data_IF_744495029380
#
_entry.id   IF_744495029380
#
_cell.length_a   1.000
_cell.length_b   1.000
_cell.length_c   1.000
_cell.angle_alpha   90.00
_cell.angle_beta   90.00
_cell.angle_gamma   90.00
#
_symmetry.space_group_name_H-M   'P 1'
#
loop_
_entity.id
_entity.type
_entity.pdbx_description
1 polymer ?
#
# COMPACT_ATOMS: atom_id res chain seq x y z
N UNK A 1 25.24 25.17 30.68
CA UNK A 1 25.20 24.26 29.45
C UNK A 1 24.29 25.04 28.44
N UNK A 2 25.17 25.30 27.13
CA UNK A 2 24.37 25.78 25.98
C UNK A 2 23.81 24.81 25.38
N UNK A 3 22.60 25.23 25.18
CA UNK A 3 21.69 24.43 24.24
C UNK A 3 22.00 24.82 22.77
N UNK A 4 22.69 24.16 21.98
CA UNK A 4 22.76 24.32 20.38
C UNK A 4 21.39 24.42 19.70
N UNK A 5 21.23 25.18 19.36
CA UNK A 5 20.21 25.46 18.21
C UNK A 5 19.99 24.55 17.15
N UNK A 6 19.44 23.64 16.85
CA UNK A 6 18.91 23.18 15.64
C UNK A 6 18.62 23.97 14.38
N UNK A 7 19.19 24.07 13.04
CA UNK A 7 18.36 24.88 12.08
C UNK A 7 16.96 24.21 11.21
N UNK A 8 16.27 25.23 11.58
CA UNK A 8 15.17 25.07 11.04
C UNK A 8 15.07 24.75 9.53
N UNK A 9 14.63 23.56 9.35
CA UNK A 9 14.57 22.96 7.84
C UNK A 9 13.36 23.59 7.22
N UNK A 10 13.44 24.20 6.04
CA UNK A 10 12.34 24.71 5.56
C UNK A 10 11.85 23.66 4.80
N UNK A 11 10.57 23.39 5.49
CA UNK A 11 9.51 22.70 3.89
C UNK A 11 9.40 23.55 3.31
N UNK A 12 9.76 23.58 1.85
CA UNK A 12 9.18 23.25 -0.01
C UNK A 12 7.82 23.01 0.22
N UNK A 13 6.88 24.21 0.29
CA UNK A 13 5.81 24.17 0.03
C UNK A 13 5.82 22.73 -1.40
N UNK A 14 4.98 21.75 -1.42
CA UNK A 14 4.61 21.48 -2.50
C UNK A 14 3.50 21.88 -3.56
N UNK A 15 3.49 22.05 -5.31
CA UNK A 15 2.59 22.63 -5.68
C UNK A 15 1.49 21.81 -5.92
N UNK A 16 0.39 23.18 -5.61
CA UNK A 16 -0.97 22.60 -5.48
C UNK A 16 -1.76 22.00 -6.74
N UNK A 17 -2.11 20.43 -6.12
CA UNK A 17 -2.63 19.17 -7.36
C UNK A 17 -3.94 19.92 -7.37
N UNK A 18 -4.32 20.80 -7.63
CA UNK A 18 -5.74 21.06 -7.57
C UNK A 18 -6.58 21.03 -9.58
N UNK A 19 -5.41 20.50 -10.51
CA UNK A 19 -6.23 20.88 -11.49
C UNK A 19 -6.01 19.34 -12.64
N UNK A 20 -6.27 18.51 -12.12
CA UNK A 20 -6.12 17.24 -12.95
C UNK A 20 -7.54 16.85 -12.83
N UNK A 21 -8.40 16.80 -12.35
CA UNK A 21 -9.54 16.01 -12.31
C UNK A 21 -11.16 16.67 -13.27
N UNK A 22 -10.51 18.18 -14.03
CA UNK A 22 -11.42 18.81 -15.24
C UNK A 22 -11.19 17.84 -16.39
N UNK A 23 -9.80 17.43 -16.37
CA UNK A 23 -9.23 16.73 -17.85
C UNK A 23 -9.88 15.31 -18.58
N UNK A 24 -10.78 14.86 -17.25
CA UNK A 24 -11.17 13.35 -17.52
C UNK A 24 -12.31 13.54 -18.36
N UNK A 25 -13.14 14.17 -17.54
CA UNK A 25 -14.77 14.67 -17.82
C UNK A 25 -14.92 15.42 -19.04
N UNK A 26 -13.88 16.37 -19.66
CA UNK A 26 -14.02 16.68 -20.67
C UNK A 26 -13.32 15.80 -22.37
N UNK A 27 -12.40 14.81 -21.59
CA UNK A 27 -12.25 13.68 -22.69
C UNK A 27 -13.42 12.87 -22.62
N UNK A 28 -14.53 12.58 -22.10
CA UNK A 28 -15.14 11.45 -21.62
C UNK A 28 -16.71 11.97 -22.64
N UNK A 29 -16.85 13.28 -21.95
CA UNK A 29 -17.73 14.38 -23.06
C UNK A 29 -17.43 14.17 -24.60
N UNK A 30 -16.52 14.71 -25.22
CA UNK A 30 -15.34 14.33 -26.69
C UNK A 30 -16.13 13.09 -27.00
N UNK A 31 -15.95 12.52 -26.93
CA UNK A 31 -15.97 10.76 -27.06
C UNK A 31 -17.50 10.39 -27.32
N UNK A 32 -18.48 10.75 -26.40
CA UNK A 32 -19.81 10.78 -26.24
C UNK A 32 -20.28 11.85 -27.53
N UNK A 33 -20.39 13.02 -27.49
CA UNK A 33 -20.53 13.92 -28.89
C UNK A 33 -20.05 13.23 -29.79
N UNK A 34 -18.99 12.57 -29.76
CA UNK A 34 -18.84 11.93 -31.50
C UNK A 34 -19.19 10.71 -31.77
N UNK A 35 -19.94 10.02 -30.43
CA UNK A 35 -20.94 8.99 -30.84
C UNK A 35 -22.13 9.43 -31.56
N UNK A 36 -22.66 10.73 -30.94
CA UNK A 36 -23.90 11.14 -30.95
C UNK A 36 -23.78 11.83 -32.95
N UNK A 37 -22.82 12.25 -32.98
CA UNK A 37 -22.77 13.23 -34.78
C UNK A 37 -22.54 11.72 -35.72
N UNK A 38 -21.61 10.96 -35.04
CA UNK A 38 -21.77 9.66 -35.85
C UNK A 38 -22.96 9.09 -36.27
N UNK A 39 -24.16 8.85 -35.24
CA UNK A 39 -24.77 8.41 -35.44
C UNK A 39 -26.15 9.06 -36.22
N UNK A 40 -26.41 10.44 -35.74
CA UNK A 40 -26.80 11.19 -36.57
C UNK A 40 -26.69 11.14 -37.96
N UNK A 41 -25.20 11.26 -38.60
CA UNK A 41 -24.85 11.17 -39.34
C UNK A 41 -25.06 10.00 -40.65
N UNK A 42 -25.03 8.92 -40.03
CA UNK A 42 -25.34 7.38 -40.25
C UNK A 42 -26.72 7.49 -40.53
N UNK A 43 -27.99 8.15 -39.34
CA UNK A 43 -29.14 8.03 -39.75
C UNK A 43 -29.40 8.63 -41.55
N UNK A 44 -28.94 10.17 -41.66
CA UNK A 44 -28.57 10.94 -42.47
C UNK A 44 -28.61 10.58 -43.60
N UNK A 45 -27.86 9.39 -43.81
CA UNK A 45 -26.75 8.64 -45.09
C UNK A 45 -28.03 7.30 -45.23
N UNK A 46 -28.93 7.20 -44.47
CA UNK A 46 -30.06 6.06 -45.39
C UNK A 46 -30.87 6.80 -45.78
N UNK A 47 -31.50 8.30 -45.53
CA UNK A 47 -32.16 8.54 -46.58
C UNK A 47 -31.84 9.57 -47.28
N UNK A 48 -30.36 9.28 -47.96
CA UNK A 48 -29.24 9.96 -48.99
C UNK A 48 -28.05 9.47 -49.90
N UNK A 49 -28.25 7.75 -50.23
CA UNK A 49 -27.07 6.73 -50.15
C UNK A 49 -26.51 7.56 -51.01
N UNK A 50 -26.59 8.05 -52.25
CA UNK A 50 -25.89 8.05 -53.27
C UNK A 50 -24.87 9.79 -53.14
N UNK A 51 -24.96 10.43 -52.07
CA UNK A 51 -24.58 11.62 -51.46
C UNK A 51 -23.03 11.05 -51.04
N UNK A 52 -21.76 11.43 -52.20
CA UNK A 52 -20.72 11.21 -52.26
C UNK A 52 -20.41 12.04 -50.78
N UNK A 53 -20.62 13.42 -50.93
CA UNK A 53 -19.83 14.06 -50.10
C UNK A 53 -19.98 13.95 -48.65
N UNK A 54 -21.09 13.13 -48.29
CA UNK A 54 -21.45 12.48 -47.06
C UNK A 54 -20.81 11.10 -46.73
N UNK A 55 -20.37 10.67 -47.56
CA UNK A 55 -19.57 9.36 -47.29
C UNK A 55 -18.37 9.86 -46.54
N UNK A 56 -17.76 10.89 -47.14
CA UNK A 56 -16.13 11.64 -46.80
C UNK A 56 -16.39 12.11 -45.26
N UNK A 57 -17.76 12.84 -45.46
CA UNK A 57 -17.96 13.07 -43.84
C UNK A 57 -18.03 12.37 -42.63
N UNK A 58 -18.38 10.77 -42.86
CA UNK A 58 -18.41 9.92 -42.28
C UNK A 58 -16.99 9.22 -41.84
N UNK A 59 -16.13 8.75 -43.19
CA UNK A 59 -15.06 8.35 -42.86
C UNK A 59 -14.21 9.81 -42.15
N UNK A 60 -14.44 11.07 -41.66
CA UNK A 60 -13.63 11.94 -41.04
C UNK A 60 -13.71 12.10 -39.99
N UNK A 61 -15.13 11.86 -39.31
CA UNK A 61 -16.22 11.47 -38.13
C UNK A 61 -15.58 10.17 -37.67
N UNK A 62 -15.45 8.67 -38.33
CA UNK A 62 -14.73 7.73 -37.79
C UNK A 62 -13.20 7.42 -37.59
N UNK A 63 -12.64 8.45 -37.88
CA UNK A 63 -11.43 8.91 -37.56
C UNK A 63 -10.79 9.77 -36.59
N UNK A 64 -11.71 11.09 -36.30
CA UNK A 64 -11.81 11.57 -35.43
C UNK A 64 -12.26 10.64 -33.92
N UNK A 65 -13.16 9.77 -34.18
CA UNK A 65 -13.60 9.30 -33.27
C UNK A 65 -12.58 8.17 -32.53
N UNK A 66 -11.94 7.14 -33.58
CA UNK A 66 -10.45 6.55 -32.85
C UNK A 66 -9.95 7.09 -32.23
N UNK A 67 -9.50 8.20 -32.81
CA UNK A 67 -8.29 8.96 -32.40
C UNK A 67 -8.60 9.90 -30.66
N UNK A 68 -9.86 10.28 -30.44
CA UNK A 68 -10.65 10.33 -29.51
C UNK A 68 -10.50 9.22 -28.26
N UNK A 69 -10.68 7.86 -28.94
CA UNK A 69 -10.81 6.80 -27.94
C UNK A 69 -9.31 6.58 -27.83
N UNK A 70 -8.64 6.63 -29.09
CA UNK A 70 -6.97 6.16 -28.35
C UNK A 70 -6.43 6.94 -27.24
N UNK A 71 -6.90 8.63 -27.76
CA UNK A 71 -6.18 9.25 -26.81
C UNK A 71 -6.58 9.15 -25.08
N UNK A 72 -7.91 9.06 -24.56
CA UNK A 72 -8.58 8.64 -23.98
C UNK A 72 -8.06 7.32 -23.14
N UNK A 73 -7.95 6.19 -23.81
CA UNK A 73 -6.77 5.37 -23.70
C UNK A 73 -5.48 5.10 -23.18
N UNK A 74 -4.72 5.96 -23.57
CA UNK A 74 -3.16 6.59 -23.43
C UNK A 74 -3.66 7.40 -21.92
N UNK A 75 -4.74 8.18 -22.12
CA UNK A 75 -4.48 8.65 -20.46
C UNK A 75 -5.13 7.73 -19.06
N UNK A 76 -5.59 6.88 -19.79
CA UNK A 76 -5.88 5.75 -18.17
C UNK A 76 -4.67 5.09 -18.13
N UNK A 77 -3.66 4.91 -19.12
CA UNK A 77 -2.67 4.04 -18.84
C UNK A 77 -1.38 4.86 -18.26
N UNK A 78 -1.26 6.33 -18.19
CA UNK A 78 -1.00 7.24 -17.95
C UNK A 78 -1.25 7.54 -16.31
N UNK A 79 -2.12 7.25 -15.79
CA UNK A 79 -3.19 7.73 -14.72
C UNK A 79 -2.32 6.18 -13.97
N UNK A 80 -2.55 5.28 -13.81
CA UNK A 80 -2.34 3.88 -13.65
C UNK A 80 -0.54 3.75 -13.09
N UNK A 81 -0.18 4.72 -13.84
CA UNK A 81 1.73 4.45 -14.01
C UNK A 81 1.75 5.49 -13.19
N UNK A 82 1.38 6.45 -12.62
CA UNK A 82 1.39 7.70 -11.61
C UNK A 82 0.77 7.16 -10.57
N UNK A 83 -0.50 6.38 -10.41
CA UNK A 83 -0.56 5.88 -9.14
C UNK A 83 0.12 4.77 -8.59
N UNK A 84 0.54 4.13 -9.69
CA UNK A 84 1.44 2.55 -8.94
C UNK A 84 2.99 3.62 -9.11
N UNK A 85 3.47 4.67 -9.34
CA UNK A 85 4.46 5.47 -8.81
C UNK A 85 4.43 5.79 -7.78
N UNK A 86 3.46 6.37 -6.95
CA UNK A 86 2.98 7.11 -6.20
C UNK A 86 3.04 5.88 -4.34
N UNK A 87 2.02 5.18 -4.80
CA UNK A 87 1.96 3.75 -4.12
C UNK A 87 3.39 3.33 -3.81
N UNK A 88 4.12 3.19 -4.81
CA UNK A 88 5.97 2.80 -4.53
C UNK A 88 6.51 3.46 -3.53
N UNK A 89 6.25 5.30 -3.92
CA UNK A 89 6.88 6.24 -2.74
C UNK A 89 6.22 6.23 -1.71
N UNK A 90 5.12 5.82 -1.07
CA UNK A 90 4.71 5.40 -0.08
C UNK A 90 5.20 4.31 0.93
N UNK A 91 5.34 3.04 -0.06
CA UNK A 91 5.09 1.88 0.40
C UNK A 91 7.31 2.28 1.14
N UNK A 92 7.76 3.38 0.19
CA UNK A 92 9.21 3.45 0.28
C UNK A 92 9.22 4.12 1.72
N UNK A 93 8.52 5.37 1.94
CA UNK A 93 8.10 5.89 3.19
C UNK A 93 7.82 5.40 4.52
N UNK A 94 6.89 4.10 4.06
CA UNK A 94 6.70 2.96 5.49
C UNK A 94 7.57 2.17 5.38
N UNK A 95 8.54 1.90 4.86
CA UNK A 95 9.38 0.99 5.23
C UNK A 95 10.48 1.93 5.99
N UNK A 96 11.06 3.23 5.18
CA UNK A 96 11.87 3.90 6.23
C UNK A 96 11.76 4.45 7.53
N UNK A 97 10.24 4.78 7.82
CA UNK A 97 9.17 4.47 9.19
C UNK A 97 9.09 3.46 9.58
N UNK A 98 9.54 1.86 9.62
CA UNK A 98 9.24 0.51 9.83
C UNK A 98 10.65 0.32 10.57
N UNK A 99 11.82 1.06 10.36
CA UNK A 99 13.52 1.35 10.75
C UNK A 99 13.49 1.35 11.67
N UNK A 100 12.71 2.34 12.24
CA UNK A 100 12.32 2.64 13.98
C UNK A 100 11.10 1.83 14.23
N UNK A 101 11.58 0.21 14.68
CA UNK A 101 10.86 -0.95 15.29
C UNK A 101 10.59 -0.10 16.46
N UNK A 102 9.44 0.14 16.84
CA UNK A 102 9.78 0.47 18.57
C UNK A 102 9.76 -0.91 19.32
N UNK A 103 11.30 -1.16 19.58
CA UNK A 103 11.71 -2.13 19.88
C UNK A 103 11.28 -2.05 21.33
N UNK A 104 9.84 -2.60 21.69
CA UNK A 104 9.86 -2.84 22.59
C UNK A 104 11.04 -3.44 23.66
N UNK A 105 11.29 -2.79 24.84
CA UNK A 105 12.61 -3.09 25.76
C UNK A 105 12.25 -4.61 26.11
N UNK A 106 12.95 -5.55 26.17
CA UNK A 106 12.87 -6.72 26.80
C UNK A 106 12.96 -7.25 28.65
N UNK A 107 13.22 -5.77 28.77
CA UNK A 107 14.13 -5.52 30.20
C UNK A 107 13.02 -5.96 31.03
N UNK A 108 13.51 -6.67 32.14
CA UNK A 108 12.50 -6.85 33.23
C UNK A 108 12.34 -5.90 34.17
N UNK A 109 11.80 -4.98 34.33
CA UNK A 109 11.44 -3.73 35.32
C UNK A 109 11.93 -4.17 36.94
N UNK A 110 11.70 -5.50 37.29
CA UNK A 110 12.72 -5.52 38.74
C UNK A 110 13.50 -6.06 38.60
N UNK A 111 14.27 -6.80 38.25
CA UNK A 111 15.79 -6.94 37.76
C UNK A 111 16.45 -6.67 36.83
N UNK A 112 16.30 -5.83 36.06
CA UNK A 112 16.75 -4.91 35.29
C UNK A 112 17.62 -5.79 34.30
N UNK A 113 17.35 -7.26 34.26
CA UNK A 113 17.38 -7.97 33.27
C UNK A 113 17.39 -8.36 31.96
N UNK A 114 18.41 -7.49 30.59
CA UNK A 114 17.93 -6.84 29.31
C UNK A 114 16.95 -8.22 28.66
N UNK A 115 17.62 -9.02 28.66
CA UNK A 115 16.89 -10.62 27.87
C UNK A 115 16.46 -11.78 28.73
N UNK A 116 15.70 -12.03 29.85
CA UNK A 116 15.47 -13.34 30.69
C UNK A 116 14.94 -13.90 29.66
N UNK A 117 15.25 -15.30 30.34
CA UNK A 117 15.48 -16.52 29.44
C UNK A 117 13.19 -16.79 29.30
N UNK A 118 12.86 -16.36 30.48
CA UNK A 118 11.23 -16.60 30.61
C UNK A 118 10.70 -15.84 30.92
N UNK A 119 9.61 -15.24 30.66
CA UNK A 119 8.75 -13.92 31.03
C UNK A 119 7.44 -14.46 31.63
N UNK A 120 6.65 -13.85 32.48
CA UNK A 120 5.74 -13.61 32.89
C UNK A 120 5.09 -12.32 32.54
N UNK A 121 3.66 -12.75 31.84
CA UNK A 121 2.93 -11.73 31.87
C UNK A 121 1.46 -11.29 32.66
N UNK A 122 1.17 -10.05 32.92
CA UNK A 122 0.11 -10.21 33.78
C UNK A 122 -0.98 -10.33 33.14
N UNK A 123 -2.02 -11.03 33.89
CA UNK A 123 -3.63 -11.40 33.04
C UNK A 123 -4.16 -10.56 33.11
N UNK A 124 -4.51 -9.39 34.22
CA UNK A 124 -5.21 -7.95 34.16
C UNK A 124 -4.51 -6.84 32.94
N UNK A 125 -3.41 -6.93 33.25
CA UNK A 125 -2.78 -5.47 32.92
C UNK A 125 -1.91 -5.54 31.36
N UNK A 126 -1.89 -7.03 31.33
CA UNK A 126 -0.25 -6.88 30.16
C UNK A 126 1.05 -6.77 30.02
N UNK A 127 1.34 -6.46 31.31
CA UNK A 127 2.33 -5.71 31.37
C UNK A 127 3.63 -7.29 32.09
N UNK A 128 4.57 -6.82 31.82
CA UNK A 128 5.29 -8.46 32.07
C UNK A 128 7.11 -8.18 32.78
N UNK A 129 7.15 -9.02 33.33
CA UNK A 129 8.58 -9.31 34.48
C UNK A 129 9.07 -10.61 33.79
N UNK A 130 10.44 -10.91 34.40
CA UNK A 130 11.05 -12.20 34.32
C UNK A 130 10.37 -13.74 35.42
N UNK A 131 10.34 -14.49 34.74
CA UNK A 131 9.37 -15.66 35.22
C UNK A 131 10.00 -16.06 37.22
N UNK A 132 11.01 -15.37 37.11
CA UNK A 132 11.86 -15.72 38.27
C UNK A 132 11.14 -14.46 39.47
N UNK A 133 11.20 -13.33 38.69
CA UNK A 133 11.14 -12.13 39.62
C UNK A 133 9.07 -12.37 39.77
N UNK A 134 8.58 -12.85 39.14
CA UNK A 134 7.36 -13.08 39.36
C UNK A 134 6.87 -14.49 40.32
N UNK A 135 7.80 -15.43 40.52
CA UNK A 135 7.75 -16.43 41.71
C UNK A 135 8.02 -16.10 42.65
N UNK A 136 9.26 -14.50 43.03
CA UNK A 136 9.75 -14.30 43.99
C UNK A 136 8.11 -13.49 44.98
N UNK A 137 7.38 -12.61 43.86
CA UNK A 137 6.60 -11.39 43.74
C UNK A 137 5.03 -12.10 45.13
N UNK A 138 5.15 -13.13 44.23
CA UNK A 138 3.91 -13.68 44.30
C UNK A 138 3.55 -14.33 45.81
N UNK A 139 2.25 -13.56 46.04
CA UNK A 139 1.98 -14.10 47.46
C UNK A 139 1.32 -15.17 47.56
N UNK A 140 2.11 -15.97 47.84
CA UNK A 140 1.73 -17.63 48.73
C UNK A 140 0.84 -17.84 48.69
N UNK A 141 0.13 -16.77 49.42
CA UNK A 141 -1.09 -17.43 50.59
C UNK A 141 -2.24 -17.22 49.93
N UNK A 142 -2.43 -15.71 49.05
CA UNK A 142 -3.49 -15.26 48.08
C UNK A 142 -3.44 -15.95 46.48
N UNK A 143 -1.86 -16.74 46.35
CA UNK A 143 -1.87 -16.96 45.24
C UNK A 143 -1.74 -15.78 43.92
N UNK A 144 -1.35 -14.51 44.23
CA UNK A 144 -1.82 -13.56 43.30
C UNK A 144 -0.35 -12.49 44.22
N UNK A 145 0.03 -11.63 42.24
CA UNK A 145 0.86 -10.56 42.80
C UNK A 145 0.07 -9.19 42.38
N UNK A 146 0.88 -8.93 42.79
CA UNK A 146 0.46 -6.58 42.76
C UNK A 146 1.57 -6.54 41.36
N UNK A 147 1.29 -6.11 40.36
CA UNK A 147 1.75 -5.64 39.25
C UNK A 147 2.78 -4.66 39.71
N UNK A 148 3.96 -4.81 39.35
CA UNK A 148 5.02 -3.67 39.59
C UNK A 148 4.85 -2.44 38.43
N UNK A 149 3.94 -2.39 37.83
CA UNK A 149 3.97 -1.20 36.80
C UNK A 149 2.86 -0.29 37.18
N UNK A 150 1.73 -1.03 37.11
CA UNK A 150 0.61 -0.39 37.18
C UNK A 150 -0.66 -0.68 38.82
N UNK A 151 0.49 -1.11 39.62
CA UNK A 151 -0.09 -2.45 40.52
C UNK A 151 -1.22 -2.40 41.11
N UNK A 152 -1.73 -3.38 40.05
CA UNK A 152 -3.02 -4.12 39.77
C UNK A 152 -3.34 -5.62 40.70
N UNK A 153 -3.40 -6.13 41.37
CA UNK A 153 -3.60 -7.07 41.71
C UNK A 153 -4.16 -8.22 40.61
N UNK A 154 -2.92 -9.22 40.49
CA UNK A 154 -3.13 -9.97 39.13
C UNK A 154 -2.49 -11.19 39.45
N UNK A 155 -2.78 -12.44 38.56
CA UNK A 155 -2.12 -13.91 38.24
C UNK A 155 -1.49 -13.42 37.37
N UNK A 156 -0.49 -14.31 36.59
CA UNK A 156 0.45 -14.70 35.71
C UNK A 156 0.35 -15.78 34.71
N UNK A 157 0.88 -15.76 33.90
CA UNK A 157 1.52 -16.71 33.14
C UNK A 157 2.71 -16.74 32.05
N UNK A 158 3.00 -17.69 32.27
CA UNK A 158 4.71 -17.69 31.69
C UNK A 158 4.54 -17.43 29.76
N UNK A 159 5.20 -16.82 29.19
CA UNK A 159 5.01 -16.80 28.08
C UNK A 159 6.21 -17.38 27.53
N UNK A 160 5.38 -18.49 26.21
CA UNK A 160 6.62 -19.59 25.89
C UNK A 160 6.95 -18.76 24.25
N UNK A 161 8.14 -18.43 24.09
CA UNK A 161 9.31 -18.16 23.53
C UNK A 161 9.56 -18.96 22.25
N UNK A 162 9.04 -18.89 20.91
CA UNK A 162 9.74 -19.93 20.06
C UNK A 162 10.59 -19.12 18.82
N UNK A 163 12.05 -19.75 18.85
CA UNK A 163 12.88 -18.77 18.75
C UNK A 163 12.62 -18.84 16.99
N UNK A 164 11.85 -18.64 16.28
CA UNK A 164 11.64 -18.11 14.68
C UNK A 164 13.23 -18.43 14.03
N UNK A 165 13.74 -19.45 14.09
CA UNK A 165 15.15 -20.07 13.21
C UNK A 165 15.20 -18.97 11.90
N UNK A 166 16.09 -18.12 12.27
CA UNK A 166 16.79 -17.43 10.73
C UNK A 166 16.48 -18.22 9.29
N UNK A 167 15.56 -17.96 8.61
CA UNK A 167 15.62 -18.58 7.52
C UNK A 167 16.98 -18.50 6.64
N UNK A 168 17.37 -19.81 6.69
CA UNK A 168 19.08 -19.61 6.11
C UNK A 168 18.71 -19.28 4.63
N UNK A 169 19.55 -18.56 4.21
CA UNK A 169 19.29 -17.78 2.73
C UNK A 169 19.57 -19.00 2.05
N UNK A 170 19.23 -19.94 2.00
CA UNK A 170 19.41 -21.49 1.21
C UNK A 170 18.00 -21.69 0.86
N UNK A 171 16.61 -21.08 1.28
CA UNK A 171 15.60 -21.40 1.04
C UNK A 171 15.20 -20.25 0.33
N UNK A 172 15.80 -19.01 -0.08
CA UNK A 172 15.73 -17.98 -0.93
C UNK A 172 15.74 -17.84 -2.14
N UNK A 173 16.69 -19.05 -2.61
CA UNK A 173 17.13 -19.53 -4.03
C UNK A 173 15.96 -20.39 -4.55
N UNK A 174 15.19 -20.83 -4.09
CA UNK A 174 14.36 -21.69 -4.78
C UNK A 174 13.02 -21.13 -5.19
N UNK A 175 12.90 -20.16 -4.64
CA UNK A 175 11.87 -19.13 -4.81
C UNK A 175 11.80 -17.99 -6.23
N UNK A 176 13.59 -18.00 -6.47
CA UNK A 176 13.60 -16.79 -7.77
C UNK A 176 13.72 -17.49 -8.96
N UNK A 177 13.08 -19.00 -8.84
CA UNK A 177 13.74 -19.58 -10.29
C UNK A 177 11.74 -19.52 -10.94
N UNK A 178 11.26 -19.02 -10.70
CA UNK A 178 9.62 -18.98 -11.41
C UNK A 178 9.65 -18.17 -12.46
N UNK A 179 10.50 -18.44 -13.44
CA UNK A 179 10.59 -18.32 -14.41
C UNK A 179 9.02 -17.57 -15.59
N UNK A 180 8.88 -16.72 -16.03
CA UNK A 180 7.89 -15.71 -16.49
C UNK A 180 7.85 -16.40 -17.96
N UNK A 181 8.29 -18.23 -18.38
CA UNK A 181 7.82 -18.43 -19.49
C UNK A 181 6.75 -17.37 -20.32
N UNK A 182 7.77 -16.53 -21.10
CA UNK A 182 6.52 -15.55 -22.04
C UNK A 182 5.71 -16.76 -22.94
N UNK A 183 4.76 -15.44 -23.45
CA UNK A 183 3.30 -16.18 -24.37
C UNK A 183 4.14 -16.73 -25.34
N UNK A 184 4.18 -17.81 -25.92
CA UNK A 184 4.80 -18.50 -27.66
C UNK A 184 3.68 -18.14 -28.12
N UNK A 185 3.12 -17.30 -29.19
CA UNK A 185 2.52 -17.26 -30.43
C UNK A 185 1.26 -17.30 -30.61
N UNK A 186 0.39 -17.01 -31.42
CA UNK A 186 -0.96 -16.83 -31.82
C UNK A 186 -0.55 -17.36 -33.16
N UNK A 187 -0.73 -18.82 -33.53
CA UNK A 187 -1.12 -19.47 -35.24
C UNK A 187 -2.29 -19.16 -35.71
N UNK A 188 -2.40 -18.77 -36.22
CA UNK A 188 -3.18 -18.19 -37.63
C UNK A 188 -3.90 -19.55 -37.87
N UNK A 189 -4.97 -19.68 -37.99
CA UNK A 189 -5.55 -20.66 -38.71
C UNK A 189 -6.43 -20.01 -40.53
N UNK A 190 -5.84 -20.37 -41.39
CA UNK A 190 -6.61 -20.24 -42.70
C UNK A 190 -8.31 -20.53 -42.70
#
# INVERSE_FOLDING_TARGET
MQLQKLPSVQLEQEPEAEQEEDDEEDLQNLVELSHELLDRKKRQLQDYPDNKQFMMDLSTLRDLKNKAEFNLTEHREWEKVGIKMEQRRLRKLENASHSSSLHFSRACPVCSSVNPSERAVMIHCGHFICKDCADELVDKARCLLMCPECSKETGYVVMIEKLIGKRTQREQQDNNNNDYSSPTKIQRIE
#
